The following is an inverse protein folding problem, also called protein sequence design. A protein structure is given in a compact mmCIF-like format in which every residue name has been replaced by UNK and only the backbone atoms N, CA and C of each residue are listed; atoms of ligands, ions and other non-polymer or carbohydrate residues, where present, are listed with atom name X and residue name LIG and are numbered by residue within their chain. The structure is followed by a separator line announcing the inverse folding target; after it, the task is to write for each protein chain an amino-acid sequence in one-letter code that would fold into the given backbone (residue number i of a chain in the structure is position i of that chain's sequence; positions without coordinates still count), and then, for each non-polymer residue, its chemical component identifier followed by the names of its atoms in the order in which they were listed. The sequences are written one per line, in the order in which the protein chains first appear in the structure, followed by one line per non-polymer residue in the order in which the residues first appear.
data_IF_725119327478
#
_entry.id   IF_725119327478
#
_cell.length_a   1.000
_cell.length_b   1.000
_cell.length_c   1.000
_cell.angle_alpha   90.00
_cell.angle_beta   90.00
_cell.angle_gamma   90.00
#
_symmetry.space_group_name_H-M   'P 1'
#
loop_
_entity.id
_entity.type
_entity.pdbx_description
1 polymer ?
#
# COMPACT_ATOMS: atom_id res chain seq x y z
N UNK A 1 -4.93 -0.85 -18.78
CA UNK A 1 -4.95 0.67 -18.72
C UNK A 1 -4.08 1.02 -17.23
N UNK A 2 -3.23 1.88 -16.92
CA UNK A 2 -2.62 2.26 -16.16
C UNK A 2 -3.02 3.17 -15.33
N UNK A 3 -3.45 3.54 -13.89
CA UNK A 3 -3.76 4.55 -13.07
C UNK A 3 -3.10 5.10 -11.78
N UNK A 4 -2.05 6.02 -11.99
CA UNK A 4 -1.87 6.27 -10.49
C UNK A 4 -2.49 7.09 -9.88
N UNK A 5 -2.54 6.67 -8.27
CA UNK A 5 -3.03 8.06 -7.33
C UNK A 5 -2.10 8.10 -6.39
N UNK A 6 -2.13 9.49 -5.57
CA UNK A 6 -1.26 9.76 -4.20
C UNK A 6 -1.98 10.62 -2.79
N UNK A 7 -1.82 9.78 -1.90
CA UNK A 7 -2.05 10.43 -0.52
C UNK A 7 -0.80 10.96 0.15
N UNK A 8 -1.38 12.15 0.66
CA UNK A 8 0.05 12.66 1.69
C UNK A 8 -0.09 12.23 3.09
N UNK A 9 1.32 12.46 3.28
CA UNK A 9 1.74 11.67 4.81
C UNK A 9 1.06 12.85 5.74
N UNK A 10 1.12 12.70 6.81
CA UNK A 10 0.39 13.55 8.01
C UNK A 10 1.87 13.82 9.22
N UNK A 11 1.82 14.74 9.55
CA UNK A 11 2.33 15.37 10.57
C UNK A 11 1.61 16.00 12.18
N UNK A 12 1.56 15.15 13.26
CA UNK A 12 1.49 15.93 14.38
C UNK A 12 1.98 16.54 14.39
N UNK A 13 1.93 18.19 14.62
CA UNK A 13 2.85 19.28 14.67
C UNK A 13 2.66 19.77 16.82
N UNK A 14 1.22 19.93 16.71
CA UNK A 14 0.84 19.95 18.75
C UNK A 14 0.45 19.10 18.81
N UNK A 15 0.63 19.25 20.56
CA UNK A 15 -0.65 18.13 21.28
C UNK A 15 0.52 16.79 22.20
N UNK A 16 1.60 16.05 20.99
CA UNK A 16 2.31 15.00 21.34
C UNK A 16 1.59 13.90 22.22
N UNK A 17 1.91 13.56 23.36
CA UNK A 17 0.85 12.76 24.27
C UNK A 17 0.12 13.17 24.99
N UNK A 18 0.02 14.34 24.78
CA UNK A 18 -0.97 15.30 26.09
C UNK A 18 -2.05 15.02 25.63
N UNK A 19 -2.39 14.69 24.18
CA UNK A 19 -3.78 14.14 23.41
C UNK A 19 -4.26 13.23 23.95
N UNK A 20 -3.88 12.37 24.62
CA UNK A 20 -4.16 11.00 25.45
C UNK A 20 -5.27 11.43 26.88
N UNK A 21 -4.59 12.98 27.31
CA UNK A 21 -5.81 13.43 28.03
C UNK A 21 -6.41 14.23 27.89
N UNK A 22 -7.88 14.46 28.25
CA UNK A 22 -9.07 15.43 27.99
C UNK A 22 -8.68 16.76 28.80
N UNK A 23 -8.56 18.14 28.33
CA UNK A 23 -9.41 18.36 27.05
C UNK A 23 -8.50 18.72 26.35
N UNK A 24 -7.30 18.28 26.18
CA UNK A 24 -6.37 18.50 25.44
C UNK A 24 -6.07 18.12 24.09
N UNK A 25 -5.75 19.02 23.24
CA UNK A 25 -6.07 18.68 21.44
C UNK A 25 -4.70 19.28 20.72
N UNK A 26 -4.98 18.39 19.88
CA UNK A 26 -3.63 18.06 18.71
C UNK A 26 -3.84 18.83 17.55
N UNK A 27 -2.87 18.92 16.59
CA UNK A 27 -2.90 20.12 15.08
C UNK A 27 -2.18 18.95 14.61
N UNK A 28 -2.85 18.08 13.64
CA UNK A 28 -2.33 17.38 12.52
C UNK A 28 -2.36 18.02 11.26
N UNK A 29 -1.22 18.34 10.53
CA UNK A 29 -1.25 18.60 9.14
C UNK A 29 -0.87 17.64 7.95
N UNK A 30 -1.30 17.86 6.62
CA UNK A 30 -1.35 16.82 5.80
C UNK A 30 0.05 17.72 5.22
N UNK A 31 1.68 16.54 5.23
CA UNK A 31 2.60 16.92 4.97
C UNK A 31 2.68 16.55 3.13
N UNK A 32 3.64 17.56 2.64
CA UNK A 32 3.73 17.84 0.58
C UNK A 32 4.35 16.36 0.30
N UNK A 33 4.73 15.70 1.09
CA UNK A 33 5.53 14.13 0.94
C UNK A 33 4.60 13.22 1.02
N UNK A 34 4.45 12.33 -0.30
CA UNK A 34 3.43 11.47 -0.36
C UNK A 34 3.99 10.14 -0.78
N UNK A 35 2.76 9.20 -0.90
CA UNK A 35 2.85 7.70 -1.33
C UNK A 35 2.34 7.86 -2.17
N UNK A 36 2.18 7.02 -3.32
CA UNK A 36 1.76 6.60 -4.96
C UNK A 36 1.32 5.15 -4.98
N UNK A 37 0.32 4.71 -5.38
CA UNK A 37 -0.23 3.54 -5.74
C UNK A 37 0.04 3.40 -7.17
N UNK A 38 0.41 2.93 -8.67
CA UNK A 38 -0.01 2.72 -9.94
C UNK A 38 -0.36 1.52 -9.86
N UNK A 39 -1.90 1.61 -10.09
CA UNK A 39 -2.90 0.24 -10.42
C UNK A 39 -2.55 -0.52 -12.65
N UNK A 40 -2.02 -1.32 -12.52
CA UNK A 40 -2.29 -1.48 -14.15
C UNK A 40 -2.95 -2.92 -13.55
N UNK A 41 -4.57 -3.03 -15.03
CA UNK A 41 -5.46 -4.00 -14.92
C UNK A 41 -5.23 -4.82 -15.90
N UNK A 42 -5.40 -6.17 -16.05
CA UNK A 42 -5.58 -7.16 -17.19
C UNK A 42 -7.09 -7.83 -17.15
N UNK A 43 -7.84 -8.13 -18.27
CA UNK A 43 -8.23 -8.78 -18.12
C UNK A 43 -8.29 -10.05 -19.21
N UNK A 44 -7.91 -11.22 -18.97
CA UNK A 44 -7.70 -12.32 -19.42
C UNK A 44 -9.11 -12.84 -19.46
N UNK A 45 -9.19 -12.71 -20.95
CA UNK A 45 -10.91 -13.35 -21.39
C UNK A 45 -11.21 -15.01 -21.91
N UNK A 46 -9.68 -15.42 -21.66
CA UNK A 46 -9.85 -16.52 -21.64
C UNK A 46 -9.62 -17.79 -20.16
N UNK A 47 -9.45 -16.93 -19.29
CA UNK A 47 -9.51 -17.78 -17.98
C UNK A 47 -10.63 -17.94 -17.57
N UNK A 48 -11.30 -18.71 -17.08
CA UNK A 48 -12.37 -19.32 -16.55
C UNK A 48 -11.70 -19.18 -14.82
N UNK A 49 -11.17 -18.35 -14.28
CA UNK A 49 -10.31 -18.21 -13.02
C UNK A 49 -11.77 -17.83 -11.89
N UNK A 50 -12.23 -18.45 -11.38
CA UNK A 50 -12.85 -17.67 -10.06
C UNK A 50 -12.53 -17.14 -9.12
N UNK A 51 -11.20 -16.47 -9.38
CA UNK A 51 -10.37 -15.96 -8.17
C UNK A 51 -9.57 -14.54 -9.29
N UNK A 52 -9.37 -13.30 -8.79
CA UNK A 52 -8.81 -12.41 -9.26
C UNK A 52 -7.01 -12.33 -8.57
N UNK A 53 -6.14 -12.49 -9.22
CA UNK A 53 -4.80 -12.31 -9.24
C UNK A 53 -4.05 -10.93 -8.62
N UNK A 54 -4.18 -10.71 -7.74
CA UNK A 54 -3.80 -9.36 -7.12
C UNK A 54 -1.88 -9.27 -6.58
N UNK A 55 -0.75 -8.63 -7.66
CA UNK A 55 0.20 -8.49 -7.29
C UNK A 55 0.69 -7.36 -6.67
N UNK A 56 1.51 -7.45 -5.86
CA UNK A 56 1.99 -5.98 -5.21
C UNK A 56 3.72 -5.75 -5.53
N UNK A 57 3.92 -5.08 -6.64
CA UNK A 57 5.32 -4.59 -6.54
C UNK A 57 5.57 -3.81 -5.58
N UNK A 58 7.09 -3.37 -5.07
CA UNK A 58 7.46 -2.30 -4.01
C UNK A 58 8.98 -2.39 -4.31
N UNK A 59 9.28 -1.43 -5.26
CA UNK A 59 10.84 -1.18 -6.09
C UNK A 59 11.57 -1.29 -5.35
N UNK A 60 11.37 0.03 -4.05
CA UNK A 60 12.48 0.53 -3.31
C UNK A 60 12.36 -0.71 -2.07
N UNK A 61 11.91 -1.45 -1.73
CA UNK A 61 11.95 -2.93 -1.10
C UNK A 61 12.79 -4.34 -2.01
N UNK A 62 13.13 -4.24 -3.08
CA UNK A 62 13.01 -5.23 -3.72
C UNK A 62 12.21 -6.14 -3.34
N UNK A 63 10.88 -5.81 -3.13
CA UNK A 63 9.65 -7.03 -2.75
C UNK A 63 8.87 -6.90 -3.89
N UNK A 64 8.15 -8.26 -3.92
CA UNK A 64 7.07 -8.66 -4.50
C UNK A 64 6.14 -9.66 -3.88
N UNK A 65 5.29 -9.05 -3.81
CA UNK A 65 3.65 -10.16 -3.12
C UNK A 65 2.72 -10.51 -4.19
N UNK A 66 2.32 -11.43 -4.40
CA UNK A 66 0.93 -12.14 -4.81
C UNK A 66 -0.02 -12.79 -4.02
N UNK A 67 -1.06 -12.13 -4.08
CA UNK A 67 -2.39 -12.82 -3.81
C UNK A 67 -3.70 -12.88 -4.64
N UNK A 68 -4.23 -13.99 -4.02
CA UNK A 68 -5.60 -14.44 -4.78
C UNK A 68 -6.66 -14.19 -4.11
N UNK A 69 -7.34 -13.42 -4.66
CA UNK A 69 -8.65 -12.94 -3.97
C UNK A 69 -9.51 -13.58 -4.39
N UNK A 70 -10.33 -14.10 -3.20
CA UNK A 70 -11.75 -14.95 -3.70
C UNK A 70 -12.52 -14.47 -3.16
N UNK A 71 -13.88 -13.80 -3.45
CA UNK A 71 -14.96 -13.40 -3.52
C UNK A 71 -15.97 -14.19 -3.12
N UNK A 72 -16.83 -14.26 -2.29
CA UNK A 72 -18.25 -14.93 -2.12
C UNK A 72 -19.02 -14.56 -1.44
N UNK A 73 -20.56 -14.13 -2.19
CA UNK A 73 -21.43 -13.65 -2.05
C UNK A 73 -22.59 -14.68 -1.76
N UNK A 74 -22.51 -15.00 -0.09
CA UNK A 74 -23.88 -15.79 0.18
C UNK A 74 -25.19 -14.92 0.61
N UNK A 75 -26.28 -15.42 -0.12
CA UNK A 75 -27.51 -14.76 0.28
C UNK A 75 -28.19 -14.46 1.46
N UNK A 76 -27.49 -14.93 2.51
CA UNK A 76 -27.55 -14.96 3.80
C UNK A 76 -26.36 -14.24 5.12
N UNK A 77 -25.17 -14.59 4.88
CA UNK A 77 -24.17 -14.58 5.53
C UNK A 77 -22.89 -13.19 5.07
N UNK A 78 -23.54 -12.30 4.34
CA UNK A 78 -23.01 -11.21 4.25
C UNK A 78 -22.00 -11.38 2.98
N UNK A 79 -21.04 -10.48 2.77
CA UNK A 79 -19.66 -10.48 1.64
C UNK A 79 -18.80 -10.93 2.35
N UNK A 80 -18.03 -12.33 1.69
CA UNK A 80 -16.79 -13.15 2.18
C UNK A 80 -15.63 -12.47 1.56
N UNK A 81 -14.95 -11.65 1.75
CA UNK A 81 -13.13 -11.42 0.93
C UNK A 81 -12.59 -12.40 1.47
N UNK A 82 -12.12 -13.36 0.91
CA UNK A 82 -10.47 -13.77 1.04
C UNK A 82 -9.61 -13.47 0.32
N UNK A 83 -8.59 -13.60 0.72
CA UNK A 83 -6.73 -13.17 0.61
C UNK A 83 -6.14 -13.93 0.30
N UNK A 84 -5.75 -14.86 0.27
CA UNK A 84 -4.88 -15.93 0.06
C UNK A 84 -3.54 -15.70 -0.49
N UNK A 85 -2.63 -15.25 0.18
CA UNK A 85 -1.01 -15.21 -0.27
C UNK A 85 -0.66 -16.37 -0.76
N UNK A 86 0.19 -16.12 -1.93
CA UNK A 86 0.73 -16.94 -2.63
C UNK A 86 2.41 -17.98 -2.28
N UNK A 87 2.41 -19.07 -2.16
CA UNK A 87 3.34 -19.87 -1.54
C UNK A 87 4.96 -19.58 -2.13
N UNK A 88 4.85 -18.80 -3.01
CA UNK A 88 6.47 -18.41 -3.42
C UNK A 88 6.56 -17.12 -3.26
N UNK A 89 5.66 -16.66 -2.35
CA UNK A 89 5.95 -15.19 -1.75
C UNK A 89 7.39 -15.36 -1.01
N UNK A 90 8.20 -14.14 -1.55
CA UNK A 90 9.94 -14.70 -0.10
C UNK A 90 9.59 -14.30 0.98
N UNK A 91 8.30 -13.26 1.30
CA UNK A 91 8.30 -12.61 2.69
C UNK A 91 7.01 -12.50 2.75
N UNK A 92 6.28 -12.47 3.35
CA UNK A 92 5.01 -12.01 4.21
C UNK A 92 4.67 -10.35 4.61
N UNK A 93 4.04 -9.49 4.30
CA UNK A 93 3.72 -8.48 4.66
C UNK A 93 2.15 -8.19 5.13
N UNK A 94 2.44 -7.81 6.33
CA UNK A 94 0.47 -7.79 7.00
C UNK A 94 0.03 -6.67 6.48
N UNK A 95 1.28 -5.77 6.23
CA UNK A 95 0.07 -4.07 5.98
C UNK A 95 -0.16 -3.88 4.64
N UNK A 96 0.46 -4.96 4.15
CA UNK A 96 -0.31 -5.07 2.80
C UNK A 96 -1.36 -5.53 2.49
N UNK A 97 -1.49 -6.91 3.33
CA UNK A 97 -2.59 -7.97 3.50
C UNK A 97 -3.75 -7.25 3.95
N UNK A 98 -3.47 -7.04 4.97
CA UNK A 98 -4.72 -6.22 5.85
C UNK A 98 -5.33 -4.77 5.02
N UNK A 99 -4.47 -4.14 4.47
CA UNK A 99 -4.49 -3.15 3.43
C UNK A 99 -5.60 -3.63 2.16
N UNK A 100 -5.42 -4.62 2.07
CA UNK A 100 -6.20 -5.34 0.61
C UNK A 100 -7.27 -6.14 0.59
N UNK A 101 -7.58 -6.32 1.89
CA UNK A 101 -8.50 -6.68 2.72
C UNK A 101 -9.56 -6.25 2.80
N UNK A 102 -9.20 -5.30 3.21
CA UNK A 102 -10.05 -3.91 3.67
C UNK A 102 -10.64 -3.00 2.39
N UNK A 103 -9.38 -2.77 1.50
CA UNK A 103 -9.80 -2.23 0.45
C UNK A 103 -10.34 -2.85 -0.58
N UNK A 104 -10.54 -4.13 -0.76
CA UNK A 104 -11.29 -4.87 -1.84
C UNK A 104 -12.68 -4.97 -1.28
N UNK A 105 -13.16 -5.23 0.39
CA UNK A 105 -14.11 -5.49 0.82
C UNK A 105 -14.85 -4.32 0.65
N UNK A 106 -14.18 -2.85 0.56
CA UNK A 106 -15.49 -1.56 -0.05
C UNK A 106 -15.46 -1.89 -1.62
N UNK A 107 -14.84 -2.16 -1.99
CA UNK A 107 -14.73 -2.13 -3.86
C UNK A 107 -15.87 -3.00 -4.45
N UNK A 108 -16.10 -4.44 -3.61
CA UNK A 108 -17.13 -5.29 -3.96
C UNK A 108 -18.04 -5.10 -2.94
N UNK A 109 -18.36 -4.77 -1.83
CA UNK A 109 -19.29 -4.56 -0.71
C UNK A 109 -20.07 -3.19 -1.31
N UNK A 110 -19.30 -1.96 -2.14
CA UNK A 110 -19.94 -0.93 -2.89
C UNK A 110 -20.83 -1.26 -4.05
N UNK A 111 -20.89 -2.76 -4.17
CA UNK A 111 -21.54 -3.33 -5.45
C UNK A 111 -21.10 -3.44 -7.11
N UNK A 112 -19.77 -3.15 -6.82
CA UNK A 112 -18.66 -2.99 -7.79
C UNK A 112 -18.46 -4.76 -8.26
N UNK A 113 -19.33 -5.08 -9.45
CA UNK A 113 -19.67 -6.86 -10.05
C UNK A 113 -18.31 -7.04 -11.09
N UNK A 114 -17.57 -6.25 -11.60
CA UNK A 114 -16.27 -6.64 -12.47
C UNK A 114 -14.93 -6.09 -12.06
N UNK A 115 -14.48 -7.22 -11.21
CA UNK A 115 -13.01 -7.12 -10.57
C UNK A 115 -12.35 -7.87 -12.03
N UNK A 116 -11.31 -7.40 -12.08
CA UNK A 116 -10.10 -7.29 -13.42
C UNK A 116 -10.01 -9.14 -12.67
N UNK A 117 -9.39 -9.87 -14.09
CA UNK A 117 -8.83 -11.08 -13.60
C UNK A 117 -7.98 -10.67 -13.09
N UNK A 118 -7.03 -10.04 -13.56
CA UNK A 118 -5.65 -9.54 -12.87
C UNK A 118 -5.03 -7.88 -12.46
N UNK A 119 -4.80 -7.86 -11.32
CA UNK A 119 -4.28 -6.33 -10.47
C UNK A 119 -2.95 -6.37 -10.39
N UNK A 120 -2.44 -5.38 -10.97
CA UNK A 120 -0.57 -5.60 -10.64
C UNK A 120 -0.99 -3.95 -9.88
N UNK A 121 0.06 -3.97 -8.78
CA UNK A 121 -0.33 -2.57 -7.91
C UNK A 121 1.49 -2.21 -8.07
N UNK A 122 2.02 -0.94 -8.01
CA UNK A 122 3.02 -0.81 -7.56
C UNK A 122 3.24 0.56 -6.34
N UNK A 123 3.58 0.25 -5.74
CA UNK A 123 3.55 1.14 -4.39
C UNK A 123 4.86 1.22 -4.44
N UNK A 124 4.92 2.98 -4.15
CA UNK A 124 6.05 3.93 -3.53
C UNK A 124 5.91 4.74 -3.18
N UNK A 125 6.94 5.67 -2.57
CA UNK A 125 6.70 6.77 -1.57
C UNK A 125 8.24 8.02 -2.15
N UNK A 126 7.92 9.25 -1.55
CA UNK A 126 8.67 10.23 -2.01
C UNK A 126 9.91 9.76 -0.77
N UNK A 127 10.86 10.02 -0.91
CA UNK A 127 12.42 9.67 -0.33
C UNK A 127 12.94 9.72 0.76
N UNK A 128 12.04 10.82 1.31
CA UNK A 128 11.64 10.99 2.94
C UNK A 128 11.04 10.46 3.49
N UNK A 129 10.83 9.46 3.30
CA UNK A 129 9.68 8.13 3.99
C UNK A 129 10.91 7.10 3.92
N UNK A 130 12.07 7.20 3.30
CA UNK A 130 12.96 5.92 3.80
C UNK A 130 14.49 6.21 4.10
N UNK A 131 14.90 5.21 4.89
CA UNK A 131 16.17 5.97 5.50
C UNK A 131 17.52 5.91 4.84
N UNK A 132 17.99 7.07 5.25
CA UNK A 132 19.03 7.55 4.31
C UNK A 132 20.15 7.26 5.26
N UNK A 133 19.98 6.96 5.94
CA UNK A 133 21.24 6.32 6.84
C UNK A 133 22.64 5.30 6.17
N UNK A 134 21.91 4.34 5.10
CA UNK A 134 22.37 3.42 4.69
C UNK A 134 23.28 3.76 3.45
N UNK A 135 22.46 4.68 2.78
CA UNK A 135 22.84 5.19 1.62
C UNK A 135 23.95 6.10 2.10
N UNK A 136 23.72 7.06 3.17
CA UNK A 136 25.10 7.70 3.61
C UNK A 136 26.68 7.38 4.43
N UNK A 137 26.09 5.96 4.66
CA UNK A 137 27.09 4.88 4.90
C UNK A 137 28.12 4.51 4.25
N UNK A 138 26.91 3.79 3.19
CA UNK A 138 28.00 3.78 1.76
C UNK A 138 28.58 4.56 0.87
N UNK A 139 28.69 5.88 0.86
CA UNK A 139 29.05 7.05 0.76
C UNK A 139 30.34 7.68 1.47
N UNK A 140 30.16 6.90 2.75
CA UNK A 140 31.40 7.28 3.74
C UNK A 140 30.96 8.77 3.99
N UNK A 141 29.68 9.31 3.89
CA UNK A 141 29.11 10.51 4.06
C UNK A 141 28.48 10.87 5.29
N UNK A 142 28.48 12.19 6.26
CA UNK A 142 28.31 12.37 7.83
C UNK A 142 26.17 12.79 7.50
N UNK A 143 25.93 12.81 8.41
CA UNK A 143 23.97 12.75 8.35
C UNK A 143 24.06 14.26 8.33
N UNK A 144 24.22 15.36 7.53
CA UNK A 144 23.96 16.50 6.83
C UNK A 144 22.94 16.54 6.14
N UNK A 145 21.84 18.10 6.26
CA UNK A 145 20.72 18.13 5.45
C UNK A 145 21.47 18.03 4.04
N UNK A 146 22.80 18.85 3.33
CA UNK A 146 23.22 19.14 2.50
C UNK A 146 23.28 17.32 1.76
N UNK A 147 23.99 17.17 2.56
CA UNK A 147 24.12 15.46 2.63
C UNK A 147 23.54 14.41 1.68
N UNK A 148 22.07 14.91 2.50
CA UNK A 148 20.78 13.87 2.46
C UNK A 148 20.40 14.53 0.91
N UNK A 149 20.44 16.14 0.70
CA UNK A 149 19.90 16.19 -0.64
C UNK A 149 20.86 16.30 -1.61
N UNK A 150 21.94 15.78 -1.37
CA UNK A 150 22.72 14.83 -2.39
C UNK A 150 22.74 13.85 -3.01
N UNK A 151 21.78 12.85 -2.06
CA UNK A 151 21.02 11.63 -2.64
C UNK A 151 20.23 11.64 -3.71
N UNK A 152 20.05 10.77 -4.22
CA UNK A 152 20.01 10.55 -5.59
C UNK A 152 18.06 10.39 -5.37
#
# INVERSE_FOLDING_TARGET
MSVTVSAPGKVLLAGGYLVLESPNAGLVLAANKRFYCTVDTKDDKDSENDFTTIVVNSPQFHSRWEYRLLSTQRENDGLCVRLISALDNQTTNDFIEKTLRLAMAYVIGGGNKMIPSTIELTICADNDFYSTIPHLEERSLVGTPENVESLP
#
